data_IF_314021681573
#
_entry.id   IF_314021681573
#
_cell.length_a   1.000
_cell.length_b   1.000
_cell.length_c   1.000
_cell.angle_alpha   90.00
_cell.angle_beta   90.00
_cell.angle_gamma   90.00
#
_symmetry.space_group_name_H-M   'P 1'
#
loop_
_entity.id
_entity.type
_entity.pdbx_description
1 polymer ?
#
# COMPACT_ATOMS: atom_id res chain seq x y z
N UNK A 1 4.19 40.71 14.02
CA UNK A 1 3.38 39.95 13.27
C UNK A 1 4.78 40.74 12.06
N UNK A 2 5.91 40.39 11.76
CA UNK A 2 6.94 40.44 10.90
C UNK A 2 5.40 40.57 9.15
N UNK A 3 5.54 41.56 8.16
CA UNK A 3 4.74 41.30 7.33
C UNK A 3 5.79 40.88 6.03
N UNK A 4 6.06 39.33 5.88
CA UNK A 4 7.22 38.76 5.13
C UNK A 4 6.40 39.59 3.65
N UNK A 5 5.09 40.09 3.86
CA UNK A 5 4.77 40.15 2.51
C UNK A 5 4.45 41.82 2.03
N UNK A 6 4.31 42.39 1.09
CA UNK A 6 4.11 43.83 0.92
C UNK A 6 2.55 43.63 0.36
N UNK A 7 1.73 44.53 0.84
CA UNK A 7 0.59 44.87 0.84
C UNK A 7 0.40 45.11 -1.17
N UNK A 8 -1.10 44.65 -1.50
CA UNK A 8 -1.77 45.16 -2.71
C UNK A 8 -1.34 46.58 -3.02
N UNK A 9 -1.12 46.82 -4.24
CA UNK A 9 -0.45 46.42 -5.45
C UNK A 9 0.45 45.88 -5.58
N UNK A 10 1.69 46.00 -4.57
CA UNK A 10 3.05 45.97 -4.39
C UNK A 10 3.09 43.91 -4.48
N UNK A 11 2.62 43.59 -3.94
CA UNK A 11 2.46 41.71 -3.92
C UNK A 11 1.44 41.69 -4.68
N UNK A 12 1.71 40.67 -5.49
CA UNK A 12 0.85 40.23 -6.35
C UNK A 12 1.37 38.49 -6.96
N UNK A 13 0.60 37.63 -6.16
CA UNK A 13 0.71 36.04 -5.99
C UNK A 13 0.50 35.68 -7.91
N UNK A 14 0.10 36.47 -8.37
CA UNK A 14 -0.67 36.07 -9.82
C UNK A 14 0.44 35.95 -10.42
N UNK A 15 1.82 36.88 -10.35
CA UNK A 15 3.07 36.90 -11.53
C UNK A 15 3.53 35.74 -11.37
N UNK A 16 3.33 35.11 -10.63
CA UNK A 16 4.55 33.81 -10.70
C UNK A 16 3.51 32.67 -11.39
N UNK A 17 1.94 32.93 -11.32
CA UNK A 17 1.08 31.91 -12.12
C UNK A 17 0.82 32.41 -13.87
N UNK A 18 1.77 33.77 -14.01
CA UNK A 18 1.37 34.33 -15.59
C UNK A 18 1.69 33.24 -16.74
N UNK A 19 2.42 32.32 -16.48
CA UNK A 19 3.22 31.98 -17.67
C UNK A 19 3.75 30.73 -17.35
N UNK A 20 4.16 29.83 -18.06
CA UNK A 20 4.11 28.08 -18.06
C UNK A 20 5.66 28.39 -17.62
N UNK A 21 6.67 29.01 -18.00
CA UNK A 21 7.95 28.78 -17.81
C UNK A 21 7.91 29.50 -16.10
N UNK A 22 7.66 30.40 -15.59
CA UNK A 22 7.51 30.74 -14.84
C UNK A 22 6.69 29.99 -13.65
N UNK A 23 5.66 29.34 -13.75
CA UNK A 23 5.05 28.40 -12.91
C UNK A 23 5.47 26.79 -12.79
N UNK A 24 6.54 26.42 -13.73
CA UNK A 24 7.56 25.70 -13.88
C UNK A 24 8.80 25.71 -12.74
N UNK A 25 9.47 26.95 -12.94
CA UNK A 25 10.54 27.40 -12.10
C UNK A 25 10.22 26.96 -10.39
N UNK A 26 8.62 27.56 -10.14
CA UNK A 26 8.83 28.11 -8.68
C UNK A 26 7.46 26.67 -8.16
N UNK A 27 7.36 25.58 -8.72
CA UNK A 27 6.52 24.32 -8.58
C UNK A 27 7.88 23.48 -7.56
N UNK A 28 7.07 23.57 -6.25
CA UNK A 28 7.43 22.95 -4.75
C UNK A 28 7.36 21.44 -5.14
N UNK A 29 6.74 20.77 -5.84
CA UNK A 29 6.32 19.35 -5.89
C UNK A 29 6.39 18.91 -7.26
N UNK A 30 6.96 17.62 -7.41
CA UNK A 30 6.97 17.04 -8.83
C UNK A 30 7.07 15.50 -8.52
N UNK A 31 6.25 15.14 -9.44
CA UNK A 31 6.29 13.25 -9.63
C UNK A 31 7.56 12.61 -10.25
N UNK A 32 7.74 11.93 -9.92
CA UNK A 32 9.35 10.59 -10.63
C UNK A 32 8.45 9.37 -10.70
N UNK A 33 8.92 8.60 -11.96
CA UNK A 33 8.08 6.67 -11.91
C UNK A 33 8.72 6.55 -10.64
N UNK A 34 10.32 6.48 -10.03
CA UNK A 34 10.51 6.27 -8.52
C UNK A 34 9.95 6.34 -7.31
N UNK A 35 8.83 6.99 -7.11
CA UNK A 35 7.38 7.57 -6.49
C UNK A 35 6.62 6.46 -6.61
N UNK A 36 6.34 5.72 -7.43
CA UNK A 36 5.52 4.93 -7.69
C UNK A 36 5.75 3.36 -7.34
N UNK A 37 4.56 2.88 -6.89
CA UNK A 37 4.98 1.65 -6.36
C UNK A 37 3.45 0.56 -6.87
N UNK A 38 3.83 -0.20 -7.47
CA UNK A 38 2.39 -0.46 -8.40
C UNK A 38 2.07 -2.09 -7.16
N UNK A 39 1.04 -1.85 -7.13
CA UNK A 39 0.15 -2.80 -6.28
C UNK A 39 -0.49 -3.82 -7.15
N UNK A 40 -0.21 -5.23 -7.42
CA UNK A 40 -0.78 -6.57 -8.38
C UNK A 40 -1.40 -7.34 -7.25
N UNK A 41 -2.52 -7.72 -7.91
CA UNK A 41 -3.18 -8.99 -7.61
C UNK A 41 -2.78 -10.42 -8.57
N UNK A 42 -1.87 -11.25 -7.36
CA UNK A 42 -1.84 -12.35 -8.30
C UNK A 42 -2.30 -13.80 -7.67
N UNK A 43 -2.78 -15.36 -8.47
CA UNK A 43 -3.41 -15.89 -8.54
C UNK A 43 -3.03 -17.67 -8.73
N UNK A 44 -2.65 -18.70 -8.57
CA UNK A 44 -2.68 -20.07 -9.24
C UNK A 44 -3.15 -20.13 -10.54
N UNK A 45 -2.50 -21.02 -11.31
CA UNK A 45 -2.76 -21.19 -12.25
C UNK A 45 -1.94 -20.72 -13.79
N UNK A 46 -1.90 -20.81 -15.03
CA UNK A 46 -1.19 -20.76 -15.97
C UNK A 46 -1.90 -20.02 -17.08
N UNK A 47 -1.48 -18.45 -17.82
CA UNK A 47 -2.02 -18.06 -18.73
C UNK A 47 -3.29 -16.66 -18.48
N UNK A 48 -3.66 -16.65 -16.97
CA UNK A 48 -4.60 -16.02 -16.55
C UNK A 48 -4.47 -14.83 -16.14
N UNK A 49 -5.46 -13.90 -17.13
CA UNK A 49 -5.42 -12.22 -16.53
C UNK A 49 -7.46 -12.17 -16.20
N UNK A 50 -7.60 -12.21 -14.91
CA UNK A 50 -9.07 -12.46 -14.89
C UNK A 50 -9.11 -10.87 -14.18
N UNK A 51 -10.45 -10.02 -15.10
CA UNK A 51 -10.65 -8.89 -15.04
C UNK A 51 -11.14 -8.58 -13.28
N UNK A 52 -10.77 -7.63 -12.50
CA UNK A 52 -11.79 -7.23 -11.33
C UNK A 52 -12.88 -5.80 -11.75
N UNK A 53 -13.81 -6.40 -11.90
CA UNK A 53 -15.51 -5.46 -12.39
C UNK A 53 -15.27 -4.25 -11.58
N UNK A 54 -14.81 -4.03 -9.89
CA UNK A 54 -15.24 -2.84 -9.52
C UNK A 54 -13.45 -2.09 -9.75
N UNK A 55 -12.63 -2.73 -10.16
CA UNK A 55 -11.48 -1.77 -10.72
C UNK A 55 -11.39 -1.60 -11.73
N UNK A 56 -11.69 -0.90 -12.72
CA UNK A 56 -11.79 -1.34 -14.39
C UNK A 56 -10.22 -0.87 -14.79
N UNK A 57 -9.82 -1.85 -15.33
CA UNK A 57 -8.23 -1.85 -15.77
C UNK A 57 -7.34 -2.65 -14.68
N UNK A 58 -7.83 -3.01 -13.79
CA UNK A 58 -6.79 -4.02 -13.37
C UNK A 58 -7.50 -5.48 -13.16
N UNK A 59 -6.40 -6.42 -13.27
CA UNK A 59 -6.80 -7.70 -13.33
C UNK A 59 -6.02 -8.35 -12.28
N UNK A 60 -6.25 -9.75 -12.20
CA UNK A 60 -5.60 -10.89 -11.22
C UNK A 60 -4.69 -11.86 -12.41
N UNK A 61 -3.00 -11.80 -12.12
CA UNK A 61 -2.50 -12.15 -13.03
C UNK A 61 -1.88 -13.67 -12.47
N UNK A 62 -1.94 -14.77 -13.18
CA UNK A 62 -1.16 -15.72 -12.54
C UNK A 62 0.41 -15.40 -13.05
N UNK A 63 0.96 -16.16 -12.20
CA UNK A 63 2.10 -15.34 -12.20
C UNK A 63 3.45 -15.64 -13.77
N UNK A 64 3.07 -16.67 -14.42
CA UNK A 64 3.26 -16.30 -15.85
C UNK A 64 3.07 -15.00 -16.33
N UNK A 65 2.05 -14.56 -16.07
CA UNK A 65 1.35 -13.31 -16.77
C UNK A 65 1.98 -11.90 -15.84
N UNK A 66 2.52 -12.31 -14.54
CA UNK A 66 2.39 -11.25 -13.97
C UNK A 66 3.93 -10.97 -14.34
N UNK A 67 5.00 -11.93 -14.58
CA UNK A 67 6.20 -11.55 -14.49
C UNK A 67 6.29 -10.22 -16.21
N UNK A 68 5.96 -10.42 -17.53
CA UNK A 68 6.14 -9.59 -18.23
C UNK A 68 5.50 -8.27 -18.08
N UNK A 69 4.50 -8.31 -16.98
CA UNK A 69 3.74 -6.92 -16.55
C UNK A 69 4.65 -6.69 -15.94
N UNK A 70 5.61 -6.83 -15.36
CA UNK A 70 6.22 -6.57 -13.39
C UNK A 70 7.23 -5.94 -14.85
N UNK A 71 8.33 -6.50 -15.48
CA UNK A 71 9.13 -5.96 -16.38
C UNK A 71 8.73 -4.89 -17.25
N UNK A 72 7.86 -4.82 -18.14
CA UNK A 72 7.17 -3.68 -18.68
C UNK A 72 7.09 -1.97 -17.17
N UNK A 73 6.40 -2.86 -15.82
CA UNK A 73 6.83 -2.09 -15.00
C UNK A 73 8.15 -1.11 -14.76
N UNK A 74 8.87 -2.15 -14.81
CA UNK A 74 9.99 -1.89 -14.33
C UNK A 74 10.74 -1.17 -15.42
N UNK A 75 10.29 -1.21 -16.37
CA UNK A 75 11.25 -0.22 -18.07
C UNK A 75 10.37 0.89 -17.84
N UNK A 76 9.03 1.02 -17.10
CA UNK A 76 8.63 2.38 -17.50
C UNK A 76 9.18 3.68 -15.58
N UNK A 77 10.36 2.75 -15.13
CA UNK A 77 10.84 3.28 -14.23
C UNK A 77 9.91 3.31 -13.07
N UNK A 78 9.04 2.22 -12.40
CA UNK A 78 8.77 1.86 -11.26
C UNK A 78 9.47 0.96 -10.54
N UNK A 79 10.22 1.36 -9.08
CA UNK A 79 11.17 0.62 -8.55
C UNK A 79 10.65 -0.36 -7.66
N UNK A 80 9.79 -0.51 -7.30
CA UNK A 80 8.64 -1.93 -6.70
C UNK A 80 7.35 -2.15 -7.02
N UNK A 81 7.31 -3.53 -6.79
CA UNK A 81 5.85 -3.63 -5.98
C UNK A 81 5.65 -4.36 -5.10
N UNK A 82 3.99 -3.86 -5.00
CA UNK A 82 3.23 -4.97 -4.12
C UNK A 82 2.49 -6.00 -4.44
N UNK A 83 2.56 -7.22 -3.35
CA UNK A 83 1.75 -8.24 -3.59
C UNK A 83 1.08 -8.50 -3.12
N UNK A 84 -0.07 -8.92 -3.67
CA UNK A 84 -1.82 -9.57 -3.10
C UNK A 84 -1.48 -10.75 -3.98
N UNK A 85 -2.11 -11.84 -2.43
CA UNK A 85 -1.87 -13.16 -3.27
C UNK A 85 -3.72 -13.36 -3.13
N UNK A 86 -4.25 -13.80 -4.08
CA UNK A 86 -5.80 -14.52 -4.24
C UNK A 86 -5.47 -16.01 -3.89
N UNK A 87 -6.04 -16.26 -3.17
CA UNK A 87 -5.85 -17.07 -2.04
C UNK A 87 -7.11 -17.78 -2.55
N UNK A 88 -7.07 -19.60 -3.14
CA UNK A 88 -7.87 -20.41 -3.38
C UNK A 88 -9.07 -20.67 -2.16
N UNK A 89 -10.64 -20.28 -1.90
CA UNK A 89 -11.18 -20.85 -0.52
C UNK A 89 -10.64 -22.07 -0.27
N UNK A 90 -10.77 -23.13 -0.71
CA UNK A 90 -10.33 -24.66 -0.40
C UNK A 90 -8.77 -24.47 0.84
N UNK A 91 -8.33 -23.55 0.78
CA UNK A 91 -7.00 -23.82 1.17
C UNK A 91 -6.81 -22.25 2.47
N UNK A 92 -8.00 -21.81 2.36
CA UNK A 92 -8.77 -20.76 3.88
C UNK A 92 -9.05 -21.73 4.85
N UNK A 93 -8.61 -21.26 5.98
CA UNK A 93 -8.63 -21.83 7.30
C UNK A 93 -9.06 -20.97 8.55
N UNK A 94 -9.36 -20.91 9.96
CA UNK A 94 -9.98 -20.16 11.04
C UNK A 94 -8.47 -19.60 10.84
N UNK A 95 -7.15 -20.04 11.32
CA UNK A 95 -5.81 -19.61 11.60
C UNK A 95 -5.21 -19.08 10.47
N UNK A 96 -5.76 -19.18 9.22
CA UNK A 96 -4.34 -18.49 8.16
C UNK A 96 -3.24 -19.27 7.56
N UNK A 97 -3.24 -20.86 7.80
CA UNK A 97 -2.58 -21.50 7.97
C UNK A 97 -1.37 -21.28 6.93
N UNK A 98 -1.96 -21.34 5.57
CA UNK A 98 -1.56 -21.40 4.02
C UNK A 98 -0.67 -19.60 4.40
N UNK A 99 -0.91 -18.84 4.70
CA UNK A 99 0.15 -17.94 5.15
C UNK A 99 1.35 -18.32 5.65
N UNK A 100 1.99 -19.91 6.10
CA UNK A 100 3.23 -19.72 6.89
C UNK A 100 3.82 -21.33 5.68
N UNK A 101 3.14 -21.43 4.16
CA UNK A 101 3.20 -22.67 3.67
C UNK A 101 4.35 -22.03 2.57
N UNK A 102 5.71 -22.66 2.70
CA UNK A 102 7.16 -22.14 2.03
C UNK A 102 6.72 -22.50 0.52
N UNK A 103 5.80 -23.81 0.17
CA UNK A 103 5.35 -23.75 -1.04
C UNK A 103 4.13 -23.01 -1.35
N UNK A 104 3.98 -21.99 -0.66
CA UNK A 104 2.53 -21.15 -0.80
C UNK A 104 3.06 -20.53 -2.11
N UNK A 105 1.72 -20.00 -2.44
CA UNK A 105 1.49 -19.02 -3.74
C UNK A 105 2.54 -17.64 -3.12
N UNK A 106 2.40 -16.90 -2.28
CA UNK A 106 3.54 -15.98 -2.36
C UNK A 106 5.01 -16.40 -1.91
N UNK A 107 5.26 -17.12 -1.67
CA UNK A 107 6.69 -17.84 -1.74
C UNK A 107 7.34 -17.99 -3.22
N UNK A 108 6.57 -18.85 -4.02
CA UNK A 108 6.56 -19.32 -5.49
C UNK A 108 6.59 -17.99 -6.13
N UNK A 109 5.73 -16.78 -6.33
CA UNK A 109 5.92 -15.63 -6.85
C UNK A 109 6.81 -14.40 -6.71
N UNK A 110 7.11 -15.05 -5.24
CA UNK A 110 8.61 -13.87 -5.09
C UNK A 110 9.71 -14.59 -5.63
N UNK A 111 9.58 -15.89 -5.33
CA UNK A 111 10.88 -16.45 -6.14
C UNK A 111 11.19 -16.07 -7.45
N UNK A 112 9.96 -16.36 -8.00
CA UNK A 112 10.03 -16.08 -9.94
C UNK A 112 10.47 -14.93 -10.00
N UNK A 113 9.91 -13.63 -9.34
CA UNK A 113 9.97 -12.12 -9.63
C UNK A 113 11.59 -12.25 -9.51
N UNK A 114 11.91 -12.56 -8.41
CA UNK A 114 13.31 -12.67 -8.03
C UNK A 114 14.60 -13.08 -8.86
N UNK A 115 14.01 -13.84 -9.83
CA UNK A 115 14.93 -14.51 -10.98
C UNK A 115 14.71 -14.02 -12.26
N UNK A 116 13.62 -13.70 -12.30
CA UNK A 116 13.32 -12.69 -13.96
C UNK A 116 14.01 -10.94 -13.43
N UNK A 117 13.57 -10.72 -12.68
CA UNK A 117 14.05 -9.13 -12.15
C UNK A 117 14.75 -8.59 -10.18
N UNK A 118 16.10 -9.53 -10.37
CA UNK A 118 16.82 -8.93 -9.35
C UNK A 118 16.40 -7.53 -8.34
N UNK A 119 16.50 -6.77 -9.41
CA UNK A 119 16.93 -5.63 -8.98
C UNK A 119 15.37 -4.52 -8.68
N UNK A 120 13.93 -5.08 -9.12
CA UNK A 120 12.71 -4.86 -8.96
C UNK A 120 12.38 -4.97 -7.23
N UNK A 121 12.45 -3.78 -6.37
CA UNK A 121 12.10 -4.60 -5.13
C UNK A 121 10.43 -4.86 -4.94
N UNK A 122 10.58 -6.09 -4.20
CA UNK A 122 8.99 -6.71 -3.76
C UNK A 122 8.92 -5.97 -2.42
N UNK A 123 7.60 -5.78 -2.56
CA UNK A 123 6.94 -5.51 -0.83
C UNK A 123 5.88 -6.99 -0.88
N UNK A 124 5.92 -7.63 0.62
CA UNK A 124 5.15 -8.67 0.54
C UNK A 124 3.93 -8.61 1.78
N UNK A 125 3.26 -8.51 1.52
CA UNK A 125 1.55 -7.66 2.56
C UNK A 125 2.22 -9.22 3.80
N UNK A 126 1.97 -8.53 5.07
CA UNK A 126 1.63 -9.69 5.98
C UNK A 126 1.04 -9.40 6.84
N UNK A 127 -0.52 -9.82 6.71
CA UNK A 127 -1.17 -9.99 7.29
C UNK A 127 -2.75 -11.36 7.25
N UNK A 128 -3.22 -11.63 7.75
CA UNK A 128 -4.12 -13.38 7.88
C UNK A 128 -5.03 -13.52 6.98
N UNK A 129 -5.56 -12.15 6.58
CA UNK A 129 -7.24 -11.63 5.90
C UNK A 129 -7.14 -12.48 4.76
N UNK A 130 -6.46 -12.62 3.45
CA UNK A 130 -6.34 -13.47 2.27
C UNK A 130 -6.44 -14.72 2.90
N UNK A 131 -5.83 -15.49 4.00
CA UNK A 131 -6.04 -16.62 4.43
C UNK A 131 -6.60 -17.59 5.11
N UNK A 132 -7.28 -16.67 5.81
CA UNK A 132 -8.49 -17.16 7.17
C UNK A 132 -9.94 -17.09 6.32
N UNK A 133 -10.67 -18.23 6.70
CA UNK A 133 -12.01 -18.30 6.43
C UNK A 133 -12.83 -17.48 6.86
N UNK A 134 -12.43 -16.51 7.59
CA UNK A 134 -13.35 -15.74 8.01
C UNK A 134 -13.23 -14.21 7.74
N UNK A 135 -12.19 -13.56 6.65
CA UNK A 135 -11.61 -12.56 6.09
C UNK A 135 -10.76 -11.34 7.10
N UNK A 136 -10.92 -11.97 9.03
CA UNK A 136 -10.31 -11.02 9.63
C UNK A 136 -8.87 -10.95 9.70
N UNK A 137 -8.19 -10.06 9.81
CA UNK A 137 -6.63 -9.89 9.51
C UNK A 137 -5.64 -10.36 10.64
N UNK A 138 -5.93 -11.56 11.34
CA UNK A 138 -5.62 -11.80 12.43
C UNK A 138 -6.34 -13.20 13.02
N UNK A 139 -6.03 -14.21 13.93
CA UNK A 139 -6.87 -15.16 14.99
C UNK A 139 -7.88 -14.31 15.65
N UNK A 140 -8.90 -15.39 15.66
CA UNK A 140 -10.57 -15.10 16.85
C UNK A 140 -10.61 -16.39 17.56
N UNK A 141 -10.99 -15.98 18.72
CA UNK A 141 -11.03 -16.49 19.51
C UNK A 141 -12.82 -17.11 19.46
N UNK A 142 -13.50 -18.22 20.06
CA UNK A 142 -14.40 -18.67 20.09
C UNK A 142 -16.08 -17.71 20.41
N UNK A 143 -15.31 -16.50 20.49
CA UNK A 143 -16.55 -15.11 20.74
C UNK A 143 -16.49 -14.37 19.50
N UNK A 144 -15.35 -14.34 18.55
CA UNK A 144 -15.42 -13.45 17.08
C UNK A 144 -14.13 -12.68 17.65
N UNK A 145 -13.58 -12.45 18.77
CA UNK A 145 -12.04 -11.11 19.24
C UNK A 145 -11.54 -11.60 18.53
N UNK A 146 -10.68 -11.08 17.85
CA UNK A 146 -9.06 -10.51 17.62
C UNK A 146 -8.16 -10.97 18.31
N UNK A 147 -7.44 -11.92 18.49
CA UNK A 147 -6.34 -12.48 19.48
C UNK A 147 -5.24 -11.61 18.83
N UNK A 148 -4.63 -11.07 19.30
CA UNK A 148 -3.75 -9.64 19.22
C UNK A 148 -2.37 -10.58 19.24
N UNK A 149 -1.67 -11.34 20.48
CA UNK A 149 -0.40 -11.88 20.44
C UNK A 149 -0.46 -13.05 19.93
N UNK A 150 -1.30 -14.27 19.78
CA UNK A 150 -1.76 -15.28 19.12
C UNK A 150 -0.95 -14.98 17.31
N UNK A 151 -1.95 -13.60 17.45
CA UNK A 151 -1.95 -13.29 15.62
C UNK A 151 -0.27 -12.82 15.58
N UNK A 152 0.00 -11.81 16.25
CA UNK A 152 1.37 -11.62 16.29
C UNK A 152 3.13 -12.60 15.93
N UNK A 153 2.05 -13.69 16.65
CA UNK A 153 3.08 -14.51 16.53
C UNK A 153 3.16 -15.59 15.18
N UNK A 154 2.08 -15.36 14.76
CA UNK A 154 1.84 -16.07 13.29
C UNK A 154 2.23 -15.40 12.38
N UNK A 155 2.43 -13.74 12.43
CA UNK A 155 2.40 -12.83 11.28
C UNK A 155 4.46 -12.68 11.19
N UNK A 156 4.67 -12.73 12.43
CA UNK A 156 6.20 -12.76 12.85
C UNK A 156 6.88 -13.87 11.69
N UNK A 157 6.00 -15.11 11.87
CA UNK A 157 6.63 -16.52 11.47
C UNK A 157 6.41 -16.40 9.92
N UNK A 158 5.14 -15.42 9.13
CA UNK A 158 5.01 -14.95 8.11
C UNK A 158 6.33 -14.11 7.25
N UNK A 159 6.22 -13.05 8.22
CA UNK A 159 7.47 -12.02 7.76
C UNK A 159 8.60 -13.14 7.66
N UNK A 160 9.07 -13.67 8.32
CA UNK A 160 10.66 -14.72 7.93
C UNK A 160 10.47 -14.93 6.91
N UNK A 161 9.73 -16.01 6.94
CA UNK A 161 9.19 -16.80 5.32
C UNK A 161 9.22 -16.01 4.16
N UNK A 162 8.65 -14.68 4.48
CA UNK A 162 8.71 -14.11 2.98
C UNK A 162 10.22 -13.65 2.71
N UNK A 163 10.91 -13.14 3.53
CA UNK A 163 12.07 -12.62 3.50
C UNK A 163 12.94 -13.69 3.34
N UNK A 164 13.07 -15.07 3.45
CA UNK A 164 13.68 -16.26 3.54
C UNK A 164 13.33 -16.53 1.93
N UNK A 165 12.43 -16.02 1.28
CA UNK A 165 12.21 -16.40 -0.33
C UNK A 165 12.71 -15.13 -1.13
N UNK A 166 13.24 -14.17 -0.45
CA UNK A 166 13.71 -12.79 -1.26
C UNK A 166 12.90 -12.14 -1.46
N UNK A 167 11.75 -11.73 -0.29
CA UNK A 167 11.13 -10.55 -0.24
C UNK A 167 11.75 -9.34 0.39
N UNK A 168 11.93 -7.96 -0.56
CA UNK A 168 13.18 -7.25 0.08
C UNK A 168 12.48 -6.36 1.46
N UNK A 169 11.18 -6.02 1.34
CA UNK A 169 10.63 -5.32 2.35
C UNK A 169 9.53 -6.32 2.59
N UNK A 170 8.96 -6.59 3.75
CA UNK A 170 7.52 -6.86 4.43
C UNK A 170 6.86 -6.10 4.98
N UNK A 171 5.56 -6.08 4.44
CA UNK A 171 4.69 -4.59 4.67
C UNK A 171 3.71 -5.50 5.96
N UNK A 172 3.37 -5.43 7.01
CA UNK A 172 2.44 -5.29 8.10
C UNK A 172 1.36 -4.51 7.81
N UNK A 173 0.48 -5.01 7.83
CA UNK A 173 -0.58 -4.63 7.27
C UNK A 173 -1.98 -4.76 8.23
N UNK A 174 -1.60 -5.88 9.08
CA UNK A 174 -3.04 -6.03 10.00
C UNK A 174 -3.22 -5.37 11.12
N UNK A 175 -2.39 -4.38 11.57
CA UNK A 175 -2.97 -3.35 12.68
C UNK A 175 -3.19 -3.88 14.13
N UNK A 176 -2.28 -4.96 14.26
CA UNK A 176 -2.06 -5.52 16.12
C UNK A 176 -0.84 -4.64 16.70
N UNK A 177 -0.99 -4.56 18.23
CA UNK A 177 -0.55 -3.76 19.06
C UNK A 177 1.07 -4.48 19.05
N UNK A 178 2.19 -4.23 18.64
CA UNK A 178 3.43 -4.64 19.05
C UNK A 178 3.80 -5.46 17.75
N UNK A 179 3.25 -5.69 16.55
CA UNK A 179 3.59 -6.73 15.57
C UNK A 179 4.85 -6.12 14.97
N UNK A 180 5.24 -4.88 15.13
CA UNK A 180 6.36 -4.64 14.04
C UNK A 180 7.95 -4.38 14.69
N UNK A 181 7.89 -4.85 16.10
CA UNK A 181 8.76 -5.18 17.16
C UNK A 181 9.12 -6.47 17.24
N UNK A 182 7.66 -7.46 17.05
CA UNK A 182 8.05 -8.69 17.02
C UNK A 182 8.67 -9.51 15.40
N UNK A 183 8.48 -9.08 14.56
CA UNK A 183 8.80 -9.28 13.30
C UNK A 183 10.43 -8.71 13.56
N UNK A 184 10.71 -7.21 13.70
CA UNK A 184 12.03 -6.88 13.42
C UNK A 184 12.82 -8.20 14.33
N UNK A 185 12.40 -8.16 15.67
CA UNK A 185 13.25 -9.32 16.18
C UNK A 185 13.37 -10.43 15.67
N UNK A 186 12.59 -10.85 14.92
CA UNK A 186 12.39 -12.52 14.25
C UNK A 186 13.20 -12.68 13.10
N UNK A 187 13.12 -11.15 12.60
CA UNK A 187 13.87 -11.06 11.17
C UNK A 187 15.74 -10.98 11.77
N UNK A 188 16.19 -9.99 12.73
CA UNK A 188 17.31 -10.30 13.43
C UNK A 188 17.24 -11.80 14.00
N UNK A 189 17.02 -12.64 14.32
CA UNK A 189 17.27 -13.55 15.31
C UNK A 189 17.21 -15.16 13.53
N UNK A 190 16.75 -14.78 12.37
CA UNK A 190 17.60 -15.47 11.71
C UNK A 190 18.44 -14.68 10.58
N UNK A 191 19.13 -14.11 11.41
CA UNK A 191 19.93 -13.40 10.25
C UNK A 191 19.45 -12.61 9.22
N UNK A 192 18.33 -11.73 8.78
CA UNK A 192 17.91 -11.48 8.01
C UNK A 192 17.80 -9.73 8.04
N UNK A 193 18.89 -8.97 8.64
CA UNK A 193 18.64 -7.81 9.19
C UNK A 193 18.37 -6.79 8.12
N UNK A 194 18.71 -7.07 6.63
CA UNK A 194 18.31 -5.95 5.55
C UNK A 194 16.69 -6.10 5.21
N UNK A 195 16.37 -7.14 5.25
CA UNK A 195 14.90 -6.86 5.61
C UNK A 195 14.00 -5.98 5.82
N UNK A 196 13.22 -5.11 4.78
CA UNK A 196 12.79 -3.46 5.63
C UNK A 196 11.55 -3.88 6.02
N UNK A 197 10.81 -3.33 6.97
CA UNK A 197 9.53 -3.38 7.31
C UNK A 197 9.01 -1.56 7.44
N UNK A 198 7.78 -2.30 5.77
CA UNK A 198 6.83 -1.03 5.61
C UNK A 198 6.05 -1.26 7.02
N UNK A 199 5.74 -0.28 7.42
CA UNK A 199 4.54 -0.53 8.92
C UNK A 199 3.16 -0.09 8.00
N UNK A 200 2.21 -0.48 8.37
CA UNK A 200 0.91 0.28 7.81
C UNK A 200 0.69 0.83 9.50
N UNK A 201 1.28 1.50 9.66
CA UNK A 201 1.07 2.63 10.77
C UNK A 201 0.05 3.14 11.44
N UNK A 202 -1.10 3.97 10.27
CA UNK A 202 -1.89 4.62 10.33
C UNK A 202 -3.04 4.12 8.99
N UNK A 203 -3.79 2.65 10.14
CA UNK A 203 -4.53 2.35 8.83
C UNK A 203 -5.97 2.28 9.13
N UNK A 204 -6.79 3.31 8.98
CA UNK A 204 -8.36 3.22 9.51
C UNK A 204 -9.05 2.37 8.62
N UNK A 205 -9.89 2.19 9.61
CA UNK A 205 -11.25 1.47 9.61
C UNK A 205 -12.31 1.85 8.39
N UNK A 206 -11.59 1.55 7.02
CA UNK A 206 -12.31 2.48 6.19
C UNK A 206 -13.19 1.84 5.17
N UNK A 207 -14.36 2.67 4.82
CA UNK A 207 -15.43 1.79 3.48
C UNK A 207 -14.60 2.54 1.99
N UNK A 208 -13.43 2.50 1.84
CA UNK A 208 -13.07 2.95 0.81
C UNK A 208 -12.00 1.26 0.12
N UNK A 209 -12.08 0.53 1.00
CA UNK A 209 -11.67 -1.04 0.55
C UNK A 209 -12.45 -1.57 0.01
N UNK A 210 -13.69 -1.75 -0.14
CA UNK A 210 -14.72 -2.68 -1.04
C UNK A 210 -13.95 -3.06 -1.78
N UNK A 211 -13.55 -2.46 -3.52
CA UNK A 211 -13.15 -3.15 -4.47
C UNK A 211 -11.96 -4.23 -3.90
N UNK A 212 -11.05 -3.52 -3.25
CA UNK A 212 -9.77 -4.37 -2.58
C UNK A 212 -10.48 -5.77 -2.22
N UNK A 213 -11.69 -5.86 -1.61
CA UNK A 213 -12.37 -6.77 -0.54
C UNK A 213 -12.74 -7.74 -2.01
N UNK A 214 -13.25 -7.24 -3.03
CA UNK A 214 -13.48 -8.07 -4.42
C UNK A 214 -12.22 -8.71 -4.91
N UNK A 215 -11.19 -7.68 -5.15
CA UNK A 215 -9.73 -7.76 -6.11
C UNK A 215 -9.52 -9.30 -5.31
N UNK A 216 -9.09 -9.35 -3.84
CA UNK A 216 -8.21 -10.77 -3.21
C UNK A 216 -9.73 -11.41 -2.77
N UNK A 217 -10.70 -11.52 -3.29
CA UNK A 217 -11.98 -12.27 -2.64
C UNK A 217 -12.26 -12.61 -1.40
N UNK A 218 -12.17 -11.90 -0.38
CA UNK A 218 -12.56 -11.31 0.82
C UNK A 218 -13.34 -10.87 1.45
N UNK A 219 -14.11 -10.33 -0.09
CA UNK A 219 -15.22 -9.82 0.36
C UNK A 219 -16.78 -10.54 1.02
N UNK A 220 -16.65 -11.88 0.68
CA UNK A 220 -17.57 -13.05 1.05
C UNK A 220 -17.16 -13.70 2.32
N UNK A 221 -15.70 -13.89 2.24
CA UNK A 221 -15.35 -14.51 4.19
C UNK A 221 -15.77 -13.08 5.18
N UNK A 222 -15.39 -12.13 5.01
CA UNK A 222 -15.57 -10.93 5.79
C UNK A 222 -17.24 -10.52 6.14
N UNK A 223 -17.74 -11.23 5.38
CA UNK A 223 -19.70 -10.87 5.20
C UNK A 223 -19.68 -9.86 5.99
N UNK A 224 -20.51 -9.69 7.04
CA UNK A 224 -21.10 -8.00 7.75
C UNK A 224 -20.28 -7.96 9.08
N UNK A 225 -18.83 -8.60 9.11
CA UNK A 225 -18.14 -8.45 9.70
C UNK A 225 -17.63 -6.85 9.60
N UNK A 226 -16.75 -6.06 10.46
CA UNK A 226 -16.05 -4.84 10.66
C UNK A 226 -14.28 -5.08 11.11
N UNK A 227 -13.57 -4.47 10.78
CA UNK A 227 -12.12 -4.26 11.28
C UNK A 227 -12.06 -2.96 12.71
N UNK A 228 -13.28 -2.63 12.94
CA UNK A 228 -13.28 -1.50 14.04
C UNK A 228 -11.86 -1.35 15.32
N UNK A 229 -12.16 -2.65 15.45
CA UNK A 229 -11.31 -2.78 17.34
C UNK A 229 -10.16 -3.19 16.76
N UNK A 230 -9.43 -2.90 15.84
CA UNK A 230 -7.87 -3.33 15.25
C UNK A 230 -7.74 -1.72 14.13
N UNK A 231 -8.41 -1.82 13.15
CA UNK A 231 -7.97 -0.91 12.43
C UNK A 231 -8.50 1.08 13.02
N UNK A 232 -7.99 2.03 13.23
CA UNK A 232 -8.04 3.29 13.51
C UNK A 232 -9.30 3.63 13.00
N UNK A 233 -10.11 4.60 13.72
CA UNK A 233 -11.05 5.39 13.85
C UNK A 233 -11.01 6.46 12.92
N UNK A 234 -11.67 6.37 11.90
CA UNK A 234 -11.46 7.80 10.67
C UNK A 234 -11.76 9.17 11.34
N UNK A 235 -12.11 9.38 12.65
CA UNK A 235 -12.32 11.17 13.39
C UNK A 235 -11.09 11.09 13.90
N UNK A 236 -10.38 9.98 14.31
CA UNK A 236 -8.82 10.39 14.71
C UNK A 236 -7.24 11.13 14.53
N UNK A 237 -7.48 11.98 14.76
CA UNK A 237 -5.82 12.18 14.21
C UNK A 237 -4.94 12.24 14.59
N UNK A 238 -4.63 12.39 16.39
CA UNK A 238 -3.54 12.29 17.31
C UNK A 238 -3.14 11.10 17.38
N UNK A 239 -3.99 10.10 17.46
CA UNK A 239 -3.86 8.80 17.42
C UNK A 239 -3.24 8.05 16.46
N UNK A 240 -2.78 8.91 15.46
CA UNK A 240 -1.90 8.41 14.17
C UNK A 240 -0.84 8.34 14.51
N UNK A 241 -0.16 9.67 14.77
CA UNK A 241 0.87 9.83 15.67
C UNK A 241 1.71 9.19 16.68
N UNK A 242 0.58 8.74 17.75
CA UNK A 242 0.85 7.45 18.55
C UNK A 242 1.42 6.12 17.94
N UNK A 243 0.86 5.82 16.96
CA UNK A 243 0.72 4.54 16.47
C UNK A 243 2.17 4.87 15.27
N UNK A 244 2.24 5.67 14.44
CA UNK A 244 3.72 5.74 13.65
C UNK A 244 4.56 6.08 15.16
N UNK A 245 5.00 6.89 16.12
CA UNK A 245 5.77 6.75 17.17
C UNK A 245 5.90 5.55 17.53
N UNK A 246 5.27 4.51 17.68
CA UNK A 246 5.09 3.12 18.57
C UNK A 246 6.40 2.33 16.96
N UNK A 247 5.66 2.42 16.13
CA UNK A 247 5.82 1.33 15.58
C UNK A 247 7.85 2.24 14.57
N UNK A 248 7.65 3.15 14.89
CA UNK A 248 9.30 3.56 14.86
C UNK A 248 10.11 3.09 15.76
N UNK A 249 9.75 3.56 17.00
CA UNK A 249 10.34 2.99 18.33
C UNK A 249 10.90 1.20 17.71
N UNK A 250 9.63 0.39 17.22
CA UNK A 250 10.01 -0.76 17.03
C UNK A 250 10.63 -1.26 16.35
N UNK A 251 11.42 -0.44 15.09
CA UNK A 251 12.14 -0.56 14.68
C UNK A 251 11.54 -0.81 12.86
N UNK A 252 10.53 -0.23 12.47
CA UNK A 252 9.96 0.22 11.19
C UNK A 252 10.82 1.32 10.15
N UNK A 253 11.59 0.37 9.28
CA UNK A 253 12.35 1.88 8.24
C UNK A 253 11.66 2.39 7.59
N UNK A 254 10.09 2.28 7.26
CA UNK A 254 9.30 3.24 6.28
C UNK A 254 7.97 3.16 7.58
N UNK A 255 7.17 4.19 7.14
CA UNK A 255 5.70 3.89 7.92
C UNK A 255 4.98 4.27 6.65
N UNK A 256 3.61 3.95 6.53
CA UNK A 256 2.52 4.33 5.49
C UNK A 256 1.24 4.87 6.43
N UNK A 257 0.45 5.70 5.66
CA UNK A 257 -0.58 6.14 6.00
C UNK A 257 -1.49 5.47 5.21
N UNK A 258 -3.00 4.77 5.29
CA UNK A 258 -3.45 4.12 4.51
C UNK A 258 -5.37 3.96 4.76
N UNK A 259 -6.38 4.99 4.43
CA UNK A 259 -6.26 5.07 3.29
C UNK A 259 -5.84 6.30 2.89
N UNK A 260 -5.28 6.93 1.36
CA UNK A 260 -4.49 7.58 0.77
C UNK A 260 -5.22 9.21 1.16
N UNK A 261 -5.97 9.38 -0.16
CA UNK A 261 -6.25 10.95 -0.42
C UNK A 261 -7.15 11.45 0.67
N UNK A 262 -7.98 10.53 1.09
CA UNK A 262 -8.93 10.96 2.55
C UNK A 262 -8.21 11.68 3.80
N UNK A 263 -6.79 11.05 3.57
CA UNK A 263 -6.01 10.92 4.72
C UNK A 263 -5.23 11.83 4.38
N UNK A 264 -4.52 12.87 3.49
CA UNK A 264 -3.71 13.58 3.24
C UNK A 264 -2.90 14.91 4.46
N UNK A 265 -3.96 14.96 5.14
CA UNK A 265 -3.51 15.52 6.76
C UNK A 265 -2.71 14.80 7.55
N UNK A 266 -3.33 13.75 7.16
CA UNK A 266 -2.12 12.56 8.52
C UNK A 266 -0.68 12.51 7.76
N UNK A 267 -1.14 12.01 6.35
CA UNK A 267 0.58 12.13 5.49
C UNK A 267 0.91 13.32 5.93
N UNK A 268 0.53 14.38 6.18
CA UNK A 268 1.61 15.95 6.37
C UNK A 268 1.79 15.69 7.42
N UNK A 269 1.29 15.42 8.89
CA UNK A 269 1.53 15.48 10.26
C UNK A 269 2.33 14.45 10.37
N UNK A 270 2.47 13.31 9.73
CA UNK A 270 3.36 12.28 10.20
C UNK A 270 4.83 12.80 9.34
N UNK A 271 5.10 13.32 7.89
CA UNK A 271 5.87 13.80 7.74
C UNK A 271 7.02 15.00 8.23
N UNK A 272 5.87 15.53 8.87
CA UNK A 272 6.31 16.93 9.72
C UNK A 272 6.88 16.88 11.07
N UNK A 273 6.38 15.66 11.48
CA UNK A 273 6.35 15.69 13.42
C UNK A 273 7.90 14.79 13.15
N UNK A 274 7.96 13.49 12.03
CA UNK A 274 8.78 11.90 12.24
C UNK A 274 10.03 12.57 11.48
N UNK A 275 9.90 13.17 10.43
CA UNK A 275 11.07 13.18 9.08
C UNK A 275 11.28 12.06 8.45
N UNK A 276 10.73 11.21 8.61
CA UNK A 276 10.76 9.30 8.73
C UNK A 276 10.39 9.54 7.31
N UNK A 277 10.71 8.18 6.14
CA UNK A 277 10.28 7.59 4.90
C UNK A 277 8.69 7.38 4.98
N UNK A 278 7.83 8.24 4.60
CA UNK A 278 6.29 8.22 4.82
C UNK A 278 5.88 7.96 3.83
N UNK A 279 5.02 7.00 3.54
CA UNK A 279 4.51 6.11 2.31
C UNK A 279 3.27 6.82 2.46
N UNK A 280 1.75 6.28 1.28
CA UNK A 280 1.00 6.68 1.15
C UNK A 280 -0.03 5.35 0.26
N UNK A 281 -0.74 5.23 0.66
CA UNK A 281 -1.62 3.89 -0.39
C UNK A 281 -2.90 4.80 -0.56
N UNK A 282 -2.90 5.42 -1.90
CA UNK A 282 -4.29 5.30 -3.13
C UNK A 282 -5.03 4.32 -3.18
N UNK A 283 -6.24 4.18 -2.13
CA UNK A 283 -6.64 2.50 -1.88
C UNK A 283 -7.14 2.42 -3.73
N UNK A 284 -8.09 0.71 -3.47
CA UNK A 284 -9.05 0.52 -4.40
C UNK A 284 -10.09 1.36 -4.89
N UNK A 285 -10.93 2.23 -3.64
CA UNK A 285 -11.62 2.85 -3.62
C UNK A 285 -11.54 4.24 -4.29
N UNK A 286 -10.55 4.68 -3.73
CA UNK A 286 -9.81 6.25 -4.40
C UNK A 286 -9.89 6.01 -5.89
N UNK A 287 -8.93 4.65 -6.17
CA UNK A 287 -9.31 4.50 -7.79
C UNK A 287 -10.35 4.67 -8.76
N UNK A 288 -11.11 3.59 -8.02
CA UNK A 288 -12.09 3.12 -8.85
C UNK A 288 -13.51 4.36 -9.17
N UNK A 289 -13.46 5.34 -7.80
CA UNK A 289 -14.17 6.51 -8.32
C UNK A 289 -13.41 7.85 -9.39
N UNK A 290 -12.23 7.67 -9.55
CA UNK A 290 -12.10 7.92 -10.48
C UNK A 290 -11.93 7.34 -11.94
N UNK A 291 -11.78 6.32 -11.96
CA UNK A 291 -11.93 5.42 -13.32
C UNK A 291 -13.74 5.65 -13.70
N UNK A 292 -14.41 5.68 -12.52
CA UNK A 292 -16.00 5.81 -12.65
C UNK A 292 -16.24 7.05 -13.01
N UNK A 293 -15.82 8.50 -12.35
CA UNK A 293 -16.23 9.71 -13.10
C UNK A 293 -15.70 9.92 -13.98
N UNK A 294 -14.03 9.76 -14.54
CA UNK A 294 -14.00 9.43 -16.20
C UNK A 294 -14.88 8.52 -16.82
N UNK A 295 -15.25 7.27 -16.50
CA UNK A 295 -16.41 6.60 -17.93
C UNK A 295 -17.37 7.44 -17.63
N UNK A 296 -17.87 7.87 -17.06
CA UNK A 296 -19.25 9.00 -17.12
C UNK A 296 -18.64 10.01 -17.77
N UNK A 297 -17.68 10.58 -18.01
CA UNK A 297 -17.31 11.59 -18.59
C UNK A 297 -17.16 12.85 -17.83
N UNK A 298 -17.33 12.86 -16.54
CA UNK A 298 -17.69 13.74 -15.28
C UNK A 298 -16.01 14.71 -15.22
N UNK A 299 -15.45 14.18 -15.85
CA UNK A 299 -13.94 14.31 -15.18
C UNK A 299 -12.86 13.77 -16.71
N UNK A 300 -12.01 14.67 -16.62
CA UNK A 300 -10.54 14.17 -17.14
C UNK A 300 -9.69 13.40 -16.41
N UNK A 301 -9.49 11.80 -16.53
CA UNK A 301 -8.69 11.07 -16.11
C UNK A 301 -7.69 11.27 -15.87
N UNK A 302 -6.68 11.57 -16.99
CA UNK A 302 -5.20 11.31 -16.82
C UNK A 302 -5.45 12.72 -16.01
N UNK A 303 -5.29 14.27 -16.29
CA UNK A 303 -5.43 14.69 -15.66
C UNK A 303 -5.80 15.04 -13.89
N UNK A 304 -6.91 14.23 -13.66
CA UNK A 304 -7.17 14.08 -12.20
C UNK A 304 -6.24 12.91 -11.81
N UNK A 305 -5.96 12.34 -12.52
CA UNK A 305 -5.20 11.00 -11.96
C UNK A 305 -3.74 11.58 -11.17
N UNK A 306 -3.31 12.27 -12.10
CA UNK A 306 -1.77 13.51 -11.80
C UNK A 306 -1.76 14.26 -10.71
N UNK A 307 -3.10 14.90 -11.15
CA UNK A 307 -3.24 16.25 -9.92
C UNK A 307 -3.32 15.52 -8.43
N UNK A 308 -3.90 13.71 -8.56
CA UNK A 308 -4.38 13.41 -7.08
C UNK A 308 -2.74 12.68 -6.62
N UNK A 309 -2.07 11.94 -7.87
CA UNK A 309 -0.79 11.94 -7.60
C UNK A 309 0.02 12.46 -6.45
N UNK A 310 0.04 14.02 -7.61
CA UNK A 310 0.69 15.06 -6.99
C UNK A 310 0.33 15.50 -5.49
N UNK A 311 -1.07 15.36 -5.05
CA UNK A 311 -1.52 15.55 -3.83
C UNK A 311 -0.80 15.12 -2.79
N UNK A 312 -0.53 13.94 -3.01
CA UNK A 312 0.21 12.67 -1.85
C UNK A 312 1.70 13.42 -2.09
N UNK A 313 2.56 13.33 -3.07
CA UNK A 313 3.92 14.11 -2.82
C UNK A 313 3.72 15.86 -2.36
N UNK A 314 3.24 16.70 -2.28
CA UNK A 314 2.48 17.87 -1.65
C UNK A 314 2.86 17.64 -0.38
N UNK A 315 1.40 16.25 -0.02
CA UNK A 315 1.34 16.47 1.20
C UNK A 315 2.42 15.55 2.05
N UNK A 316 3.57 15.36 1.54
CA UNK A 316 4.85 14.95 2.18
C UNK A 316 4.86 13.35 2.11
N UNK A 317 4.12 12.63 1.39
CA UNK A 317 4.74 10.81 0.88
C UNK A 317 6.01 11.01 -0.07
N UNK A 318 6.58 10.44 0.58
CA UNK A 318 8.24 9.51 -0.25
C UNK A 318 7.67 8.60 -1.67
N UNK A 319 6.76 7.58 -0.91
CA UNK A 319 6.33 6.79 -2.33
C UNK A 319 5.08 6.78 -2.02
N UNK A 320 4.30 6.48 -3.05
CA UNK A 320 2.54 5.98 -3.30
C UNK A 320 2.30 4.86 -3.68
N UNK A 321 1.82 3.67 -2.75
CA UNK A 321 0.91 2.46 -3.39
C UNK A 321 -0.06 2.93 -4.26
N UNK A 322 -0.09 2.49 -5.88
CA UNK A 322 -1.15 3.00 -6.37
C UNK A 322 -1.28 2.50 -7.56
N UNK A 323 -2.64 2.10 -8.16
CA UNK A 323 -3.03 0.86 -9.27
C UNK A 323 -2.98 1.47 -10.31
N UNK A 324 -2.46 3.36 -10.12
CA UNK A 324 -2.43 3.99 -11.49
C UNK A 324 -1.17 3.63 -11.82
N UNK A 325 -0.60 3.41 -10.91
CA UNK A 325 1.17 3.57 -10.90
C UNK A 325 2.02 3.41 -12.57
N UNK A 326 1.19 2.22 -13.32
CA UNK A 326 1.88 1.98 -14.74
C UNK A 326 1.23 3.18 -15.63
N UNK A 327 -0.32 3.48 -15.37
CA UNK A 327 -0.40 4.46 -16.72
C UNK A 327 -0.05 6.24 -15.85
N UNK A 328 0.54 6.41 -14.66
CA UNK A 328 1.47 7.50 -14.49
C UNK A 328 1.89 7.80 -14.63
N UNK A 329 3.20 6.35 -14.76
CA UNK A 329 4.73 6.78 -15.08
C UNK A 329 4.81 6.50 -16.78
N UNK A 330 3.73 6.26 -17.40
CA UNK A 330 3.95 6.41 -19.10
C UNK A 330 3.31 7.75 -19.03
N UNK A 331 2.44 8.64 -18.69
CA UNK A 331 2.43 10.04 -18.83
C UNK A 331 3.68 11.10 -18.36
N UNK A 332 4.78 10.50 -17.32
CA UNK A 332 5.31 11.06 -16.61
C UNK A 332 6.89 11.35 -18.01
N UNK A 333 6.89 9.78 -18.76
CA UNK A 333 7.80 9.54 -19.43
C UNK A 333 7.80 9.87 -21.34
N UNK A 334 6.46 10.62 -21.04
CA UNK A 334 5.91 10.91 -22.60
C UNK A 334 6.31 12.57 -22.49
#
# INVERSE_FOLDING_TARGET
>A
MNPLFAPFPAARPRRLRRDAATRELVREHRLHPSDLIWPVFFQAGQGLETPVPSMPGVVRYSIDQLLPAAEAAAHLGIRALALFPVIDPALKDPQGREALNPEGLVPTCVRALKERLPELALITDVALDPYTSHGQDGVIDAQGRILNDETVALLAQQAVLQAQCGADIVAPSDMMDGRIGAIRQALEAVQQPYTRILAYSAKYASSYYGPFRDAVGSAANLGKADKKTYQMDPGNSNEALREVGLDIAEGADMVMVKPGLPYLDIVYRVKETYGVPTFAYQVSGEYAMIKAAAANGWIDHDAVMMETLLGFKRAGADAILSYFAPDAARLLRA
#
